data_IF_814546359932
#
_entry.id   IF_814546359932
#
_cell.length_a   1.000
_cell.length_b   1.000
_cell.length_c   1.000
_cell.angle_alpha   90.00
_cell.angle_beta   90.00
_cell.angle_gamma   90.00
#
_symmetry.space_group_name_H-M   'P 1'
#
loop_
_entity.id
_entity.type
_entity.pdbx_description
1 polymer ?
#
# COMPACT_ATOMS: atom_id res chain seq x y z
N UNK A 1 -20.38 10.97 -21.45
CA UNK A 1 -20.48 9.61 -20.97
C UNK A 1 -21.22 9.63 -19.96
N UNK A 2 -22.58 8.94 -19.56
CA UNK A 2 -22.72 9.36 -17.96
C UNK A 2 -21.95 7.87 -17.22
N UNK A 3 -21.71 8.12 -15.43
CA UNK A 3 -20.91 7.28 -14.88
C UNK A 3 -21.72 7.32 -13.41
N UNK A 4 -21.76 6.09 -12.96
CA UNK A 4 -22.27 5.91 -11.77
C UNK A 4 -21.32 5.15 -10.93
N UNK A 5 -21.29 5.77 -9.50
CA UNK A 5 -21.19 5.27 -8.40
C UNK A 5 -21.86 4.46 -7.26
N UNK A 6 -22.22 3.49 -7.13
CA UNK A 6 -23.22 2.89 -6.11
C UNK A 6 -22.11 2.11 -4.93
N UNK A 7 -22.88 2.34 -3.35
CA UNK A 7 -22.91 1.69 -2.46
C UNK A 7 -23.51 0.74 -1.80
N UNK A 8 -23.34 -0.26 -1.39
CA UNK A 8 -23.85 -1.85 -0.60
C UNK A 8 -25.35 -1.36 -0.09
N UNK A 9 -25.03 0.10 0.94
CA UNK A 9 -25.78 0.64 1.33
C UNK A 9 -27.10 1.21 0.49
N UNK A 10 -26.87 1.59 -0.69
CA UNK A 10 -28.39 1.58 -1.61
C UNK A 10 -28.08 3.01 -1.87
N UNK A 11 -26.98 3.92 -1.70
CA UNK A 11 -26.15 5.61 -1.72
C UNK A 11 -25.49 5.16 -3.48
N UNK A 12 -25.96 6.39 -3.82
CA UNK A 12 -25.82 6.20 -5.50
C UNK A 12 -25.20 7.97 -6.19
N UNK A 13 -23.91 7.74 -6.67
CA UNK A 13 -23.28 9.02 -6.96
C UNK A 13 -23.53 8.63 -8.55
N UNK A 14 -24.28 10.38 -9.08
CA UNK A 14 -24.63 9.82 -10.61
C UNK A 14 -23.04 11.04 -11.33
N UNK A 15 -22.07 10.81 -12.23
CA UNK A 15 -21.01 11.84 -12.56
C UNK A 15 -20.88 11.45 -14.09
N UNK A 16 -19.85 12.48 -14.51
CA UNK A 16 -19.15 11.73 -16.14
C UNK A 16 -18.10 10.86 -15.84
N UNK A 17 -18.12 10.27 -16.57
CA UNK A 17 -17.08 9.33 -17.09
C UNK A 17 -15.67 9.84 -17.70
N UNK A 18 -14.77 9.47 -17.52
CA UNK A 18 -13.48 9.11 -17.81
C UNK A 18 -12.58 8.12 -17.94
N UNK A 19 -11.59 7.94 -18.49
CA UNK A 19 -10.90 6.42 -18.64
C UNK A 19 -11.97 5.04 -19.47
N UNK A 20 -11.50 4.18 -18.77
CA UNK A 20 -12.54 2.77 -19.54
C UNK A 20 -13.78 2.94 -19.11
N UNK A 21 -14.61 2.60 -19.97
CA UNK A 21 -15.76 2.11 -20.13
C UNK A 21 -16.02 0.59 -19.66
N UNK A 22 -17.15 0.52 -18.91
CA UNK A 22 -17.68 -0.86 -18.12
C UNK A 22 -18.13 -0.83 -17.13
N UNK A 23 -18.18 -2.08 -16.03
CA UNK A 23 -18.37 -2.06 -15.03
C UNK A 23 -17.48 -2.62 -13.87
N UNK A 24 -17.25 -2.38 -13.22
CA UNK A 24 -16.44 -2.83 -11.65
C UNK A 24 -16.95 -2.66 -10.44
N UNK A 25 -16.72 -3.73 -9.77
CA UNK A 25 -16.99 -3.94 -8.38
C UNK A 25 -15.61 -4.11 -7.35
N UNK A 26 -15.65 -3.22 -6.21
CA UNK A 26 -14.54 -3.72 -4.78
C UNK A 26 -14.94 -2.72 -4.04
N UNK A 27 -13.85 -2.76 -2.89
CA UNK A 27 -14.23 -1.83 -1.78
C UNK A 27 -13.85 0.16 -1.94
N UNK A 28 -15.07 0.35 -1.48
CA UNK A 28 -14.84 2.23 -2.02
C UNK A 28 -14.28 2.54 -0.38
N UNK A 29 -13.62 3.39 -0.72
CA UNK A 29 -12.14 4.14 0.06
C UNK A 29 -11.81 5.32 -0.22
N UNK A 30 -11.63 6.10 0.71
CA UNK A 30 -11.05 7.40 0.35
C UNK A 30 -9.43 7.45 0.78
N UNK A 31 -8.82 8.69 -0.14
CA UNK A 31 -7.59 8.71 0.24
C UNK A 31 -7.55 10.75 -0.08
N UNK A 32 -6.84 10.93 1.23
CA UNK A 32 -6.61 12.52 1.69
C UNK A 32 -5.61 13.06 1.11
N UNK A 33 -4.46 12.22 0.44
CA UNK A 33 -3.23 13.48 -0.17
C UNK A 33 -3.74 13.93 -0.66
N UNK A 34 -3.09 15.52 -0.85
CA UNK A 34 -3.13 16.29 -2.02
C UNK A 34 -2.40 16.54 -3.20
N UNK A 35 -1.90 15.40 -3.51
CA UNK A 35 -0.79 15.30 -4.69
C UNK A 35 -0.20 13.60 -4.49
N UNK A 36 0.05 13.20 -5.81
CA UNK A 36 0.69 11.72 -5.75
C UNK A 36 -0.60 10.93 -6.81
N UNK A 37 -1.53 11.23 -6.94
CA UNK A 37 -2.57 10.19 -7.65
C UNK A 37 -2.07 9.30 -8.75
N UNK A 38 -1.12 9.25 -9.41
CA UNK A 38 -0.42 8.76 -10.06
C UNK A 38 0.53 6.80 -9.17
N UNK A 39 1.07 7.50 -8.24
CA UNK A 39 1.13 6.82 -7.06
C UNK A 39 0.36 5.85 -6.22
N UNK A 40 -0.36 6.86 -6.16
CA UNK A 40 -1.81 6.21 -5.47
C UNK A 40 -2.29 5.12 -6.45
N UNK A 41 -2.92 5.12 -7.74
CA UNK A 41 -3.25 4.64 -9.22
C UNK A 41 -2.46 3.39 -9.21
N UNK A 42 -1.20 3.46 -8.95
CA UNK A 42 -0.01 2.04 -9.60
C UNK A 42 0.25 1.79 -8.04
N UNK A 43 -0.10 1.81 -6.85
CA UNK A 43 0.35 0.82 -5.31
C UNK A 43 -0.46 -0.08 -5.89
N UNK A 44 0.37 -1.29 -5.41
CA UNK A 44 -0.76 -2.71 -5.73
C UNK A 44 -1.94 -2.63 -4.50
N UNK A 45 -1.15 -1.95 -2.97
CA UNK A 45 -2.02 -2.13 -1.87
C UNK A 45 -3.60 -1.25 -2.14
N UNK A 46 -3.84 -0.87 -3.27
CA UNK A 46 -5.75 -0.40 -3.58
C UNK A 46 -5.92 -1.50 -4.70
N UNK A 47 -5.40 -3.01 -5.27
CA UNK A 47 -5.80 -4.02 -5.50
C UNK A 47 -7.43 -4.23 -5.46
N UNK A 48 -8.20 -4.27 -5.60
CA UNK A 48 -9.70 -4.75 -5.44
C UNK A 48 -10.53 -3.42 -4.61
N UNK A 49 -9.86 -2.43 -4.77
CA UNK A 49 -10.56 -0.48 -4.22
C UNK A 49 -10.69 0.38 -5.38
N UNK A 50 -11.95 0.62 -5.06
CA UNK A 50 -12.51 1.87 -5.80
C UNK A 50 -12.33 3.00 -4.91
N UNK A 51 -11.08 4.24 -5.70
CA UNK A 51 -10.41 4.93 -4.64
C UNK A 51 -10.67 6.82 -4.82
N UNK A 52 -11.58 7.12 -3.71
CA UNK A 52 -12.07 8.30 -3.85
C UNK A 52 -11.06 9.62 -3.56
N UNK A 53 -10.27 10.58 -4.40
CA UNK A 53 -9.55 11.42 -3.87
C UNK A 53 -10.48 12.35 -3.23
N UNK A 54 -10.00 12.82 -2.57
CA UNK A 54 -10.47 14.30 -1.46
C UNK A 54 -10.19 15.52 -1.69
N UNK A 55 -8.88 15.54 -2.64
CA UNK A 55 -8.58 17.18 -3.40
C UNK A 55 -9.56 17.06 -4.65
N UNK A 56 -9.80 18.13 -4.48
CA UNK A 56 -10.71 18.68 -5.27
C UNK A 56 -10.37 18.18 -6.70
N UNK A 57 -8.67 19.23 -7.51
CA UNK A 57 -8.69 18.81 -9.08
C UNK A 57 -7.75 17.76 -9.00
N UNK A 58 -7.94 16.93 -10.09
CA UNK A 58 -7.09 16.04 -9.87
C UNK A 58 -6.72 15.91 -11.32
N UNK A 59 -5.06 15.11 -11.53
CA UNK A 59 -4.86 15.32 -12.77
C UNK A 59 -3.89 16.02 -13.10
N UNK A 60 -4.22 17.51 -12.97
CA UNK A 60 -3.09 18.67 -12.97
C UNK A 60 -1.33 18.91 -13.94
N UNK A 61 -0.67 18.23 -13.32
CA UNK A 61 0.15 17.58 -13.44
C UNK A 61 0.69 16.26 -14.59
N UNK A 62 -0.41 15.89 -14.86
CA UNK A 62 -0.48 14.53 -16.36
C UNK A 62 0.25 13.28 -15.45
N UNK A 63 0.55 12.52 -15.81
CA UNK A 63 1.08 11.48 -15.79
C UNK A 63 2.41 11.20 -16.23
N UNK A 64 3.22 10.74 -16.08
CA UNK A 64 4.86 10.20 -16.54
C UNK A 64 5.68 8.91 -15.91
N UNK A 65 6.56 8.12 -17.05
CA UNK A 65 7.17 6.69 -16.67
C UNK A 65 8.08 6.89 -15.19
N UNK A 66 7.99 7.95 -14.36
CA UNK A 66 9.22 8.09 -13.24
C UNK A 66 8.30 8.17 -11.67
N UNK A 67 6.80 8.19 -11.61
CA UNK A 67 5.81 8.09 -10.79
C UNK A 67 5.46 6.94 -10.60
N UNK A 68 5.46 5.78 -11.58
CA UNK A 68 5.12 4.55 -11.33
C UNK A 68 5.38 3.67 -9.84
N UNK A 69 4.48 3.26 -9.09
CA UNK A 69 4.57 2.75 -7.98
C UNK A 69 4.96 1.08 -8.27
N UNK A 70 4.11 0.53 -9.77
CA UNK A 70 4.49 -0.96 -10.28
C UNK A 70 4.14 -0.70 -11.50
N UNK A 71 4.10 -2.08 -12.33
CA UNK A 71 4.14 -1.89 -13.69
C UNK A 71 2.87 -1.27 -14.39
N UNK A 72 1.63 -1.45 -13.69
CA UNK A 72 0.19 -0.74 -14.50
C UNK A 72 -0.98 -0.19 -13.05
N UNK A 73 -1.64 0.59 -13.38
CA UNK A 73 -2.55 0.82 -12.55
C UNK A 73 -3.27 -0.48 -11.87
N UNK A 74 -3.61 -0.27 -10.71
CA UNK A 74 -4.05 -1.07 -9.33
C UNK A 74 -5.40 -1.26 -8.82
N UNK A 75 -5.85 0.26 -8.85
CA UNK A 75 -7.03 0.39 -8.76
C UNK A 75 -8.38 -0.60 -9.47
N UNK A 76 -9.28 -1.07 -9.11
CA UNK A 76 -10.76 -0.86 -9.23
C UNK A 76 -11.58 -0.16 -9.65
N UNK A 77 -11.37 1.16 -9.48
CA UNK A 77 -12.05 2.43 -10.17
C UNK A 77 -11.70 3.93 -9.16
N UNK A 78 -11.51 4.90 -10.01
CA UNK A 78 -11.27 6.19 -9.79
C UNK A 78 -12.07 7.12 -9.70
N UNK A 79 -12.04 8.06 -8.33
CA UNK A 79 -13.86 8.70 -8.58
C UNK A 79 -12.76 10.48 -7.88
N UNK A 80 -13.09 11.42 -8.65
CA UNK A 80 -12.65 12.93 -8.66
C UNK A 80 -13.53 13.69 -8.39
N UNK A 81 -13.56 14.81 -7.29
CA UNK A 81 -14.64 16.01 -8.01
C UNK A 81 -14.19 16.45 -9.67
N UNK A 82 -13.20 16.79 -9.80
CA UNK A 82 -12.90 17.27 -10.67
C UNK A 82 -11.28 16.75 -11.55
N UNK A 83 -11.84 16.15 -13.04
CA UNK A 83 -10.57 15.87 -13.57
C UNK A 83 -10.36 17.56 -14.36
N UNK A 84 -8.91 17.46 -14.22
CA UNK A 84 -7.92 18.62 -14.86
C UNK A 84 -8.26 18.53 -16.26
N UNK A 85 -9.01 19.38 -17.28
CA UNK A 85 -8.81 19.52 -18.98
C UNK A 85 -7.24 19.88 -19.31
N UNK A 86 -6.03 20.45 -18.34
CA UNK A 86 -5.07 20.68 -19.01
C UNK A 86 -4.18 20.26 -17.85
N UNK A 87 -3.26 19.32 -18.34
CA UNK A 87 -1.88 18.95 -17.18
C UNK A 87 -1.08 20.49 -17.88
N UNK A 88 -0.23 20.40 -16.77
CA UNK A 88 1.10 21.44 -16.69
C UNK A 88 1.77 20.26 -15.96
N UNK A 89 2.98 20.20 -16.83
CA UNK A 89 4.22 19.82 -15.95
C UNK A 89 5.57 19.02 -16.54
N UNK A 90 6.76 19.27 -16.48
CA UNK A 90 7.36 19.12 -17.10
C UNK A 90 8.02 17.98 -17.66
N UNK A 91 7.28 16.91 -16.50
CA UNK A 91 7.68 15.72 -16.72
C UNK A 91 6.56 14.74 -17.20
N UNK A 92 5.51 15.47 -17.36
CA UNK A 92 4.26 14.79 -17.94
C UNK A 92 4.35 14.53 -19.30
N UNK A 93 3.66 13.25 -19.68
CA UNK A 93 3.90 12.48 -20.93
C UNK A 93 2.28 12.68 -21.84
N UNK A 94 1.89 12.38 -20.74
CA UNK A 94 0.09 11.96 -20.82
C UNK A 94 -0.80 12.82 -19.98
N UNK A 95 -1.98 13.25 -20.34
CA UNK A 95 -2.72 13.56 -19.56
C UNK A 95 -3.58 12.28 -18.64
N UNK A 96 -4.30 12.54 -17.47
CA UNK A 96 -4.82 10.98 -16.80
C UNK A 96 -6.10 10.30 -17.84
N UNK A 97 -7.18 10.85 -18.17
CA UNK A 97 -7.57 10.48 -18.46
C UNK A 97 -7.81 9.52 -19.64
N UNK A 98 -6.65 9.65 -20.61
CA UNK A 98 -6.56 8.62 -21.82
C UNK A 98 -5.23 7.50 -20.75
N UNK A 99 -4.78 7.74 -20.62
CA UNK A 99 -3.88 6.88 -19.42
C UNK A 99 -4.92 5.95 -18.79
N UNK A 100 -5.63 6.31 -17.95
CA UNK A 100 -6.59 5.70 -17.18
C UNK A 100 -7.47 4.48 -18.49
N UNK A 101 -8.07 4.93 -19.64
CA UNK A 101 -8.15 4.52 -20.36
C UNK A 101 -7.23 3.02 -20.89
N UNK A 102 -6.27 3.80 -21.63
CA UNK A 102 -4.87 2.78 -21.54
C UNK A 102 -4.98 1.53 -20.59
N UNK A 103 -5.05 1.87 -19.70
CA UNK A 103 -5.29 0.99 -18.14
C UNK A 103 -6.01 -0.29 -17.79
N UNK A 104 -7.54 0.21 -18.71
CA UNK A 104 -8.44 -0.42 -18.45
C UNK A 104 -9.78 0.48 -17.13
N UNK A 105 -8.61 1.10 -16.56
CA UNK A 105 -9.46 1.68 -15.50
C UNK A 105 -10.92 2.82 -15.77
N UNK A 106 -11.96 2.29 -14.55
CA UNK A 106 -12.91 3.62 -15.09
C UNK A 106 -12.94 4.73 -14.24
N UNK A 107 -12.99 5.75 -14.40
CA UNK A 107 -13.14 7.09 -13.73
C UNK A 107 -14.43 7.58 -13.92
N UNK A 108 -14.79 8.65 -12.83
CA UNK A 108 -16.05 9.06 -12.42
C UNK A 108 -15.65 10.68 -11.56
N UNK A 109 -15.90 11.40 -12.57
CA UNK A 109 -16.01 13.10 -12.16
C UNK A 109 -17.51 13.69 -11.86
N UNK A 110 -16.98 14.73 -11.48
CA UNK A 110 -18.30 16.08 -11.08
C UNK A 110 -19.27 15.07 -9.92
N UNK A 111 -18.84 13.95 -8.93
CA UNK A 111 -19.32 13.92 -7.66
C UNK A 111 -19.27 14.83 -6.23
N UNK A 112 -19.53 14.59 -5.82
CA UNK A 112 -19.60 15.32 -3.96
C UNK A 112 -18.50 14.16 -3.30
N UNK A 113 -17.34 14.14 -3.68
CA UNK A 113 -16.26 13.60 -3.03
C UNK A 113 -16.13 13.52 -1.72
N UNK A 114 -16.50 15.02 -0.90
CA UNK A 114 -16.77 15.45 0.39
C UNK A 114 -17.78 14.48 1.20
N UNK A 115 -19.25 14.42 0.91
CA UNK A 115 -20.24 13.39 0.90
C UNK A 115 -19.56 12.38 0.49
N UNK A 116 -19.16 11.54 -0.28
CA UNK A 116 -18.55 10.08 -0.42
C UNK A 116 -17.60 9.83 0.80
N UNK A 117 -16.06 10.61 1.03
CA UNK A 117 -15.44 10.94 2.07
C UNK A 117 -16.34 10.58 3.66
N UNK A 118 -17.29 11.42 3.49
CA UNK A 118 -18.22 11.67 5.24
C UNK A 118 -19.21 10.71 5.21
N UNK A 119 -19.43 10.09 4.28
CA UNK A 119 -20.27 8.42 4.08
C UNK A 119 -19.77 7.89 5.05
N UNK A 120 -18.35 6.87 3.98
CA UNK A 120 -17.60 5.91 4.29
C UNK A 120 -17.04 6.51 5.62
N UNK A 121 -16.59 7.54 6.38
CA UNK A 121 -15.60 7.60 7.14
C UNK A 121 -17.23 7.26 8.74
N UNK A 122 -18.00 7.92 8.46
CA UNK A 122 -18.88 7.77 9.24
C UNK A 122 -20.11 6.33 9.19
N UNK A 123 -20.08 5.21 7.94
CA UNK A 123 -20.87 4.65 8.26
C UNK A 123 -19.80 2.75 7.89
N UNK A 124 -18.54 3.26 7.44
CA UNK A 124 -17.35 2.43 7.44
C UNK A 124 -17.02 2.37 5.76
N UNK A 125 -15.74 1.84 5.83
CA UNK A 125 -15.47 1.08 4.44
C UNK A 125 -16.75 0.08 3.92
N UNK A 126 -17.60 0.27 2.52
CA UNK A 126 -18.02 -0.71 1.89
C UNK A 126 -18.13 -0.89 0.86
N UNK A 127 -18.42 -2.18 -0.04
CA UNK A 127 -19.06 -2.92 -1.35
C UNK A 127 -19.23 -1.77 -2.08
N UNK A 128 -18.93 -1.79 -3.38
CA UNK A 128 -19.43 -0.85 -4.35
C UNK A 128 -19.50 -1.05 -5.79
N UNK A 129 -19.83 -0.65 -6.84
CA UNK A 129 -19.40 -0.78 -7.90
C UNK A 129 -19.72 0.42 -9.04
N UNK A 130 -18.44 0.63 -9.41
CA UNK A 130 -18.38 1.83 -10.34
C UNK A 130 -18.67 1.19 -11.68
N UNK A 131 -19.61 1.95 -12.70
CA UNK A 131 -19.97 1.87 -13.98
C UNK A 131 -20.48 2.82 -14.90
N UNK A 132 -20.21 2.21 -16.30
CA UNK A 132 -20.79 3.07 -17.40
C UNK A 132 -21.85 2.79 -18.22
N UNK A 133 -22.33 1.27 -17.96
CA UNK A 133 -23.34 0.43 -18.40
C UNK A 133 -24.99 0.40 -17.66
N UNK A 134 -24.45 -0.37 -16.18
CA UNK A 134 -26.01 -0.35 -15.55
C UNK A 134 -26.69 0.87 -15.08
N UNK A 135 -27.79 0.25 -14.35
CA UNK A 135 -28.72 1.32 -14.07
C UNK A 135 -28.30 1.51 -12.74
N UNK A 136 -28.59 2.58 -11.84
CA UNK A 136 -28.58 2.45 -10.39
C UNK A 136 -29.01 1.37 -10.03
N UNK A 137 -30.00 0.70 -10.04
CA UNK A 137 -30.34 -0.29 -9.10
C UNK A 137 -29.69 -1.45 -9.53
N UNK A 138 -29.30 -2.07 -10.36
CA UNK A 138 -28.35 -2.98 -11.11
C UNK A 138 -27.04 -2.78 -10.05
N UNK A 139 -26.63 -1.31 -10.47
CA UNK A 139 -25.03 -1.10 -9.89
C UNK A 139 -25.08 -1.24 -8.14
N UNK A 140 -26.18 -0.81 -7.29
CA UNK A 140 -26.78 -1.01 -6.17
C UNK A 140 -26.59 -2.95 -6.26
N UNK A 141 -27.28 -3.51 -6.82
CA UNK A 141 -27.19 -4.68 -6.65
C UNK A 141 -25.69 -5.66 -6.79
N UNK A 142 -25.05 -4.81 -7.85
CA UNK A 142 -23.64 -5.19 -7.93
C UNK A 142 -22.50 -5.32 -7.03
N UNK A 143 -23.02 -3.86 -6.34
CA UNK A 143 -22.17 -4.00 -5.17
C UNK A 143 -22.42 -4.68 -3.96
N UNK A 144 -23.61 -4.89 -3.70
CA UNK A 144 -24.03 -5.82 -2.57
C UNK A 144 -23.44 -7.24 -2.79
N UNK A 145 -23.08 -7.96 -4.16
CA UNK A 145 -22.67 -8.94 -4.60
C UNK A 145 -21.08 -9.17 -4.44
N UNK A 146 -20.46 -7.89 -4.20
CA UNK A 146 -19.07 -8.04 -4.84
C UNK A 146 -18.65 -8.44 -3.14
N UNK A 147 -17.54 -8.95 -3.20
CA UNK A 147 -16.68 -9.79 -2.32
C UNK A 147 -16.31 -8.63 -0.92
N UNK A 148 -16.04 -8.99 -0.17
CA UNK A 148 -15.70 -8.27 1.14
C UNK A 148 -14.19 -8.50 0.99
N UNK A 149 -13.45 -7.30 0.94
CA UNK A 149 -11.93 -7.09 1.26
C UNK A 149 -11.66 -8.01 2.61
N UNK A 150 -12.70 -8.18 3.64
CA UNK A 150 -12.24 -8.92 5.23
C UNK A 150 -12.17 -10.46 4.27
N UNK A 151 -11.35 -11.68 4.70
CA UNK A 151 -11.27 -13.09 4.29
C UNK A 151 -10.70 -12.86 2.84
N UNK A 152 -10.36 -11.64 2.43
CA UNK A 152 -10.46 -11.85 0.83
C UNK A 152 -8.40 -11.64 0.54
N UNK A 153 -7.67 -13.13 0.38
CA UNK A 153 -6.49 -13.50 -0.34
C UNK A 153 -6.01 -12.41 -1.63
N UNK A 154 -5.68 -11.53 -1.66
CA UNK A 154 -5.79 -10.63 -2.85
C UNK A 154 -4.32 -10.64 -3.00
N UNK A 155 -3.40 -11.18 -2.79
CA UNK A 155 -1.88 -11.19 -2.47
C UNK A 155 -1.63 -12.38 -4.12
N UNK A 156 -2.08 -13.53 -3.95
CA UNK A 156 -2.39 -14.50 -5.05
C UNK A 156 -2.86 -13.98 -6.16
N UNK A 157 -4.02 -12.78 -6.18
CA UNK A 157 -4.79 -12.16 -7.58
C UNK A 157 -3.93 -11.48 -8.16
N UNK A 158 -2.89 -10.84 -7.28
CA UNK A 158 -1.92 -10.20 -8.03
C UNK A 158 -0.98 -10.67 -8.87
N UNK A 159 -0.60 -11.79 -7.99
CA UNK A 159 0.83 -12.61 -8.27
C UNK A 159 2.09 -11.47 -8.05
N UNK A 160 2.80 -12.28 -7.93
CA UNK A 160 4.32 -11.69 -7.74
C UNK A 160 5.44 -11.87 -8.70
N UNK A 161 5.89 -10.70 -8.92
CA UNK A 161 6.80 -9.91 -9.90
C UNK A 161 8.37 -10.13 -9.27
N UNK A 162 8.87 -11.78 -9.42
CA UNK A 162 10.25 -11.63 -8.64
C UNK A 162 11.33 -10.83 -9.69
N UNK A 163 12.11 -10.16 -9.30
CA UNK A 163 13.32 -9.73 -9.27
C UNK A 163 14.71 -9.31 -9.41
N UNK A 164 15.84 -9.84 -9.97
CA UNK A 164 16.89 -9.56 -10.12
C UNK A 164 17.68 -8.34 -10.05
N UNK A 165 18.85 -8.17 -9.06
CA UNK A 165 19.33 -7.39 -8.32
C UNK A 165 19.54 -5.87 -9.22
N UNK A 166 19.92 -6.71 -10.94
CA UNK A 166 19.94 -6.04 -11.88
C UNK A 166 18.33 -5.09 -12.49
N UNK A 167 17.84 -5.95 -12.51
CA UNK A 167 16.31 -5.02 -12.69
C UNK A 167 15.70 -4.01 -11.48
N UNK A 168 16.10 -3.92 -9.93
CA UNK A 168 15.92 -3.04 -9.50
C UNK A 168 17.20 -2.63 -9.57
N UNK A 169 18.16 -2.43 -9.13
CA UNK A 169 18.77 -1.48 -10.06
C UNK A 169 18.08 -0.78 -10.83
N UNK A 170 17.92 -1.02 -12.02
CA UNK A 170 17.13 -0.45 -12.97
C UNK A 170 16.19 0.66 -13.06
N UNK A 171 15.14 0.29 -12.05
CA UNK A 171 14.51 1.16 -11.20
C UNK A 171 14.85 2.30 -10.55
N UNK A 172 16.01 3.04 -10.36
CA UNK A 172 16.74 3.97 -9.84
C UNK A 172 17.49 4.65 -11.31
N UNK A 173 16.65 5.56 -11.76
CA UNK A 173 17.05 6.01 -13.06
C UNK A 173 17.68 7.32 -13.20
N UNK A 174 18.26 8.26 -12.14
CA UNK A 174 18.48 9.79 -11.68
C UNK A 174 19.35 10.04 -11.25
N UNK A 175 19.89 9.16 -10.14
CA UNK A 175 20.83 8.84 -9.53
C UNK A 175 22.00 8.35 -9.68
N UNK A 176 23.63 8.53 -8.92
CA UNK A 176 24.51 7.35 -8.66
C UNK A 176 24.08 6.29 -7.75
N UNK A 177 23.89 4.98 -7.58
CA UNK A 177 24.37 3.80 -7.31
C UNK A 177 25.06 4.30 -6.51
N UNK A 178 24.62 3.86 -4.88
CA UNK A 178 25.60 3.53 -3.87
C UNK A 178 26.35 2.20 -4.28
N UNK A 179 27.41 1.88 -3.62
CA UNK A 179 28.25 0.73 -3.28
C UNK A 179 27.36 -0.39 -2.67
N UNK A 180 27.65 -0.91 -3.12
CA UNK A 180 26.41 -2.37 -2.33
C UNK A 180 27.52 -2.87 -1.21
N UNK A 181 26.44 -3.07 0.22
CA UNK A 181 27.00 -3.34 1.16
C UNK A 181 26.86 -4.34 1.65
N UNK A 182 25.46 -5.02 1.58
CA UNK A 182 24.64 -6.10 1.64
C UNK A 182 23.60 -6.67 1.04
N UNK A 183 23.51 -8.05 1.18
CA UNK A 183 22.55 -8.87 0.44
C UNK A 183 21.13 -8.76 0.99
N UNK A 184 20.32 -8.44 0.31
CA UNK A 184 18.55 -8.53 0.68
C UNK A 184 17.70 -9.43 -0.23
N UNK A 185 16.80 -10.69 0.80
CA UNK A 185 15.84 -10.93 0.16
C UNK A 185 14.67 -10.11 0.37
N UNK A 186 14.14 -9.52 -0.57
CA UNK A 186 12.85 -8.98 -0.48
C UNK A 186 11.35 -9.81 -0.88
N UNK A 187 10.67 -9.97 -0.17
CA UNK A 187 9.46 -10.98 -0.82
C UNK A 187 8.38 -9.86 -0.96
N UNK A 188 7.65 -10.18 -1.78
CA UNK A 188 6.73 -9.42 -3.01
C UNK A 188 5.81 -9.78 -2.69
N UNK A 189 5.12 -8.96 -2.19
CA UNK A 189 3.29 -9.23 -1.29
C UNK A 189 2.78 -8.22 -2.01
N UNK A 190 3.13 -7.61 -3.17
CA UNK A 190 2.91 -6.20 -3.98
C UNK A 190 3.47 -5.14 -3.49
N UNK A 191 4.63 -5.18 -3.77
CA UNK A 191 5.82 -4.32 -3.70
C UNK A 191 6.15 -2.96 -4.59
N UNK A 192 6.01 -1.66 -3.82
CA UNK A 192 5.86 -0.36 -4.50
C UNK A 192 7.66 -0.63 -4.91
N UNK A 193 7.42 0.12 -6.04
CA UNK A 193 8.91 0.40 -6.61
C UNK A 193 9.74 1.38 -6.03
N UNK A 194 9.18 2.09 -4.86
CA UNK A 194 9.69 3.23 -4.29
C UNK A 194 10.70 2.77 -2.85
N UNK A 195 10.09 1.22 -2.67
CA UNK A 195 10.62 0.68 -1.79
C UNK A 195 11.69 0.31 -2.11
N UNK A 196 12.11 -0.61 -3.37
CA UNK A 196 12.60 -0.88 -3.84
C UNK A 196 14.00 0.11 -4.21
N UNK A 197 14.07 1.31 -4.55
CA UNK A 197 14.34 2.41 -4.88
C UNK A 197 15.15 2.93 -3.74
N UNK A 198 14.58 2.75 -2.58
CA UNK A 198 14.88 3.17 -0.95
C UNK A 198 16.07 2.17 -0.68
N UNK A 199 15.40 0.83 -0.64
CA UNK A 199 16.86 -0.06 0.01
C UNK A 199 17.67 -0.02 -1.02
N UNK A 200 17.96 -0.06 -2.35
CA UNK A 200 18.51 -0.14 -3.32
C UNK A 200 19.67 1.21 -2.82
N UNK A 201 19.12 2.53 -2.54
CA UNK A 201 19.89 3.68 -2.46
C UNK A 201 20.34 3.56 -0.50
N UNK A 202 20.15 2.90 0.10
CA UNK A 202 20.86 2.23 0.94
C UNK A 202 21.74 1.47 1.38
N UNK A 203 22.18 0.89 0.15
CA UNK A 203 23.61 -0.38 -0.24
C UNK A 203 23.28 -1.76 -0.30
N UNK A 204 21.47 -1.38 -0.41
CA UNK A 204 21.27 -2.99 -0.38
C UNK A 204 21.36 -3.57 -1.97
N UNK A 205 22.20 -4.78 -1.77
CA UNK A 205 21.39 -5.55 -3.01
C UNK A 205 20.38 -6.36 -2.89
N UNK A 206 19.28 -6.03 -3.76
CA UNK A 206 18.16 -6.62 -3.36
C UNK A 206 17.55 -7.54 -4.56
N UNK A 207 17.40 -8.69 -3.85
CA UNK A 207 16.16 -10.04 -4.79
C UNK A 207 15.31 -9.93 -4.16
N UNK A 208 14.03 -9.69 -5.38
CA UNK A 208 12.95 -9.93 -5.21
C UNK A 208 12.16 -11.61 -5.44
N UNK A 209 11.87 -12.24 -4.10
CA UNK A 209 11.44 -13.55 -4.15
C UNK A 209 9.55 -13.35 -4.35
N UNK A 210 9.15 -14.48 -4.81
CA UNK A 210 7.76 -14.90 -4.82
C UNK A 210 7.22 -14.76 -3.70
N UNK A 211 5.67 -14.70 -3.40
CA UNK A 211 5.32 -14.09 -1.91
C UNK A 211 5.40 -15.69 -1.11
N UNK A 212 4.98 -16.65 -2.12
CA UNK A 212 5.23 -18.14 -1.23
C UNK A 212 6.32 -18.86 -1.34
N UNK A 213 7.61 -17.96 -1.23
CA UNK A 213 8.87 -18.60 -1.17
C UNK A 213 9.17 -18.59 0.07
N UNK A 214 9.42 -19.92 0.27
CA UNK A 214 9.84 -20.76 1.84
C UNK A 214 10.90 -20.13 2.11
N UNK A 215 10.97 -20.38 3.46
CA UNK A 215 12.28 -19.93 4.36
C UNK A 215 13.46 -20.83 4.15
N UNK A 216 13.43 -22.22 3.64
CA UNK A 216 14.83 -22.60 3.01
C UNK A 216 15.16 -21.84 2.03
N UNK A 217 14.52 -21.42 1.08
CA UNK A 217 14.79 -21.28 -0.63
C UNK A 217 15.86 -20.07 0.27
N UNK A 218 14.94 -19.33 0.86
CA UNK A 218 15.57 -17.82 1.45
C UNK A 218 16.33 -17.95 2.09
N UNK A 219 16.64 -18.81 2.84
CA UNK A 219 18.53 -19.40 3.73
C UNK A 219 18.94 -19.86 2.52
N UNK A 220 18.59 -20.54 1.47
CA UNK A 220 19.61 -21.20 1.12
C UNK A 220 20.58 -19.88 0.05
N UNK A 221 19.62 -18.49 -0.05
CA UNK A 221 20.69 -17.66 -0.93
C UNK A 221 21.38 -16.45 0.17
N UNK A 222 21.34 -17.53 1.20
CA UNK A 222 22.04 -16.51 2.36
C UNK A 222 22.32 -15.12 2.80
N UNK A 223 21.20 -14.37 2.83
CA UNK A 223 21.24 -12.99 3.15
C UNK A 223 21.46 -12.67 3.96
N UNK A 224 21.85 -11.15 4.17
CA UNK A 224 22.48 -10.32 5.22
C UNK A 224 21.14 -9.93 6.41
N UNK A 225 19.91 -9.91 5.30
CA UNK A 225 18.84 -9.33 5.67
C UNK A 225 17.97 -9.64 4.81
N UNK A 226 16.41 -9.94 5.54
CA UNK A 226 14.62 -10.19 5.29
C UNK A 226 14.45 -9.34 5.10
N UNK A 227 13.47 -8.54 3.78
CA UNK A 227 12.31 -7.62 3.87
C UNK A 227 11.04 -7.77 3.61
N UNK A 228 10.00 -7.84 4.25
CA UNK A 228 9.02 -7.62 3.58
C UNK A 228 7.95 -6.50 3.14
N UNK A 229 7.56 -6.52 1.89
CA UNK A 229 6.93 -5.72 1.57
C UNK A 229 4.95 -5.16 1.88
N UNK A 230 5.13 -4.15 1.19
CA UNK A 230 3.31 -3.79 1.74
C UNK A 230 2.65 -4.91 0.76
N UNK A 231 1.23 -4.99 0.51
CA UNK A 231 0.50 -5.18 -0.25
C UNK A 231 -1.19 -4.88 0.22
N UNK A 232 -2.23 -6.00 -0.75
CA UNK A 232 -3.11 -5.81 -0.38
C UNK A 232 -3.50 -7.01 0.37
N UNK A 233 -5.02 -7.31 0.53
CA UNK A 233 -5.91 -8.13 1.37
C UNK A 233 -6.21 -7.91 2.56
N UNK A 234 -6.58 -9.14 2.86
CA UNK A 234 -6.75 -9.65 4.18
C UNK A 234 -5.52 -10.35 5.13
N UNK A 235 -4.30 -9.71 6.02
CA UNK A 235 -3.40 -10.07 6.20
C UNK A 235 -3.52 -11.60 6.92
N UNK A 236 -4.54 -11.95 7.75
CA UNK A 236 -5.14 -13.37 8.39
C UNK A 236 -5.48 -14.45 7.52
N UNK A 237 -5.55 -14.22 6.42
CA UNK A 237 -5.77 -15.16 5.29
C UNK A 237 -4.28 -15.77 5.05
N UNK A 238 -3.37 -15.13 5.14
CA UNK A 238 -1.75 -15.60 4.32
C UNK A 238 -1.44 -16.89 5.86
N UNK A 239 -1.76 -17.20 6.22
CA UNK A 239 -1.33 -18.47 7.12
C UNK A 239 -0.26 -19.18 6.63
N UNK A 240 0.13 -19.57 5.16
CA UNK A 240 1.16 -20.39 5.28
C UNK A 240 2.68 -19.32 5.02
N UNK A 241 2.11 -17.99 4.39
CA UNK A 241 3.15 -17.14 4.64
C UNK A 241 3.86 -16.59 5.92
N UNK A 242 2.50 -16.62 6.93
CA UNK A 242 3.34 -16.53 8.30
C UNK A 242 4.17 -17.24 8.98
N UNK A 243 3.45 -18.60 8.29
CA UNK A 243 4.49 -20.00 8.87
C UNK A 243 6.26 -19.80 7.98
N UNK A 244 6.52 -19.10 6.98
CA UNK A 244 7.42 -19.43 6.60
C UNK A 244 8.08 -18.14 6.81
N UNK A 245 7.28 -17.41 7.42
CA UNK A 245 8.11 -15.65 7.69
C UNK A 245 8.60 -16.24 9.90
N UNK A 246 7.66 -16.71 9.98
CA UNK A 246 8.04 -17.54 11.47
C UNK A 246 9.03 -18.34 11.73
N UNK A 247 9.30 -19.16 10.15
CA UNK A 247 10.76 -20.06 10.14
C UNK A 247 11.98 -18.75 10.23
N UNK A 248 12.03 -17.74 9.79
CA UNK A 248 13.01 -17.14 9.08
C UNK A 248 12.90 -15.76 10.56
N UNK A 249 12.73 -15.94 11.11
CA UNK A 249 12.30 -14.91 12.55
C UNK A 249 13.87 -15.57 13.24
N UNK A 250 14.43 -14.88 13.88
CA UNK A 250 15.89 -15.06 14.14
C UNK A 250 16.91 -15.49 14.25
N UNK A 251 16.76 -16.17 12.59
CA UNK A 251 17.73 -16.85 11.80
C UNK A 251 18.46 -15.25 11.25
N UNK A 252 17.67 -14.30 10.28
CA UNK A 252 17.61 -13.35 9.86
C UNK A 252 17.59 -12.08 10.37
N UNK A 253 18.38 -10.78 10.26
CA UNK A 253 17.48 -9.36 10.49
C UNK A 253 16.36 -9.22 9.61
N UNK A 254 15.63 -8.76 10.18
CA UNK A 254 14.37 -8.81 9.29
C UNK A 254 13.22 -7.03 9.92
N UNK A 255 12.90 -6.59 8.96
CA UNK A 255 11.82 -5.01 8.44
C UNK A 255 10.94 -5.48 7.38
N UNK A 256 9.76 -4.98 8.36
CA UNK A 256 8.43 -4.87 7.32
C UNK A 256 7.28 -3.68 7.52
N UNK A 257 6.96 -3.48 6.09
CA UNK A 257 6.18 -2.63 6.07
C UNK A 257 4.63 -2.87 5.25
N UNK A 258 3.71 -2.21 6.23
CA UNK A 258 2.28 -2.22 5.68
C UNK A 258 1.86 -3.70 6.19
N UNK A 259 1.46 -4.43 4.95
CA UNK A 259 1.53 -6.39 5.15
C UNK A 259 2.39 -6.62 5.50
N UNK A 260 3.83 -6.62 5.54
CA UNK A 260 5.01 -7.09 5.73
C UNK A 260 5.02 -7.08 7.77
N UNK A 261 4.57 -5.99 7.92
CA UNK A 261 4.53 -5.81 9.62
C UNK A 261 3.51 -6.35 10.01
N UNK A 262 2.08 -6.63 9.25
CA UNK A 262 0.92 -7.22 9.98
C UNK A 262 1.33 -8.68 9.30
N UNK A 263 1.88 -9.41 8.80
CA UNK A 263 2.74 -10.55 8.73
C UNK A 263 3.48 -10.76 9.40
N UNK A 264 4.89 -10.23 10.06
CA UNK A 264 5.74 -9.77 11.04
C UNK A 264 4.92 -10.05 11.75
N UNK A 265 3.53 -9.62 12.73
CA UNK A 265 2.94 -9.49 14.04
C UNK A 265 1.92 -10.73 13.80
N UNK A 266 1.71 -11.30 12.62
CA UNK A 266 0.89 -12.69 13.25
C UNK A 266 1.85 -13.88 13.24
N UNK A 267 2.70 -13.85 12.80
CA UNK A 267 4.10 -14.76 12.86
C UNK A 267 4.89 -14.66 14.31
N UNK A 268 4.86 -13.70 14.74
CA UNK A 268 4.92 -13.51 16.33
C UNK A 268 3.91 -13.78 17.11
N UNK A 269 2.69 -14.31 16.62
CA UNK A 269 1.83 -14.66 17.77
C UNK A 269 0.36 -13.82 17.93
N UNK A 270 0.59 -12.55 17.22
CA UNK A 270 -0.34 -11.30 17.32
C UNK A 270 -1.51 -11.50 16.44
N UNK A 271 -2.71 -10.42 16.56
CA UNK A 271 -3.48 -10.68 15.72
C UNK A 271 -4.06 -9.40 14.66
N UNK A 272 -5.19 -9.30 13.87
CA UNK A 272 -5.25 -8.12 13.11
C UNK A 272 -6.46 -8.37 13.39
N UNK A 273 -6.96 -6.51 13.05
CA UNK A 273 -8.47 -6.59 13.04
C UNK A 273 -9.03 -5.24 11.57
N UNK A 274 -9.93 -5.25 11.28
CA UNK A 274 -10.50 -4.37 10.49
C UNK A 274 -10.87 -2.92 10.78
N UNK A 275 -9.99 -2.14 10.24
CA UNK A 275 -10.53 -0.97 10.84
C UNK A 275 -11.97 -0.03 10.00
N UNK A 276 -12.81 0.51 10.32
CA UNK A 276 -13.79 0.78 10.13
C UNK A 276 -13.85 1.59 8.59
N UNK A 277 -12.55 2.40 8.18
CA UNK A 277 -12.92 2.82 7.28
C UNK A 277 -11.15 2.92 6.71
N UNK A 278 -10.45 2.48 7.27
CA UNK A 278 -8.64 2.67 7.46
C UNK A 278 -8.13 3.60 7.46
N UNK A 279 -6.93 3.78 7.20
CA UNK A 279 -6.26 4.99 7.19
C UNK A 279 -5.25 5.04 5.62
N UNK A 280 -5.62 6.22 5.05
CA UNK A 280 -5.68 6.66 3.60
C UNK A 280 -5.03 7.79 3.77
N UNK A 281 -3.87 8.14 3.16
CA UNK A 281 -3.20 9.76 3.54
C UNK A 281 -2.00 9.83 3.47
N UNK A 282 -1.64 11.18 3.45
CA UNK A 282 0.21 11.87 3.47
C UNK A 282 0.14 12.47 4.86
N UNK A 283 -0.92 12.48 5.73
CA UNK A 283 -0.59 13.69 6.94
C UNK A 283 -1.25 13.11 7.96
N UNK A 284 -0.82 11.61 8.20
CA UNK A 284 -1.40 10.70 9.93
C UNK A 284 0.36 11.08 10.57
N UNK A 285 0.18 11.69 11.99
CA UNK A 285 0.97 12.03 13.21
C UNK A 285 1.34 10.32 13.55
N UNK A 286 2.42 10.05 13.78
CA UNK A 286 2.68 8.31 14.29
C UNK A 286 3.83 9.03 15.66
N UNK A 287 3.50 8.63 16.67
CA UNK A 287 4.50 9.04 17.90
C UNK A 287 5.37 7.50 18.06
N UNK A 288 6.60 7.55 18.33
CA UNK A 288 7.52 7.27 18.37
C UNK A 288 7.62 7.05 20.12
N UNK A 289 7.20 5.73 20.31
CA UNK A 289 7.21 5.54 22.33
C UNK A 289 8.28 5.63 22.53
N UNK A 290 9.62 5.47 22.26
CA UNK A 290 10.47 4.98 22.74
C UNK A 290 11.15 6.08 22.80
N UNK A 291 11.29 7.42 21.86
CA UNK A 291 11.64 8.75 21.86
C UNK A 291 10.90 9.90 22.01
N UNK A 292 9.76 9.66 21.75
CA UNK A 292 8.70 10.83 21.63
C UNK A 292 8.85 11.17 20.69
N UNK A 293 9.40 11.36 19.50
CA UNK A 293 9.52 11.79 18.49
C UNK A 293 7.95 11.27 17.64
N UNK A 294 7.92 12.21 16.53
CA UNK A 294 6.22 12.44 15.90
C UNK A 294 6.81 12.81 14.70
N UNK A 295 6.34 11.96 13.88
CA UNK A 295 6.77 11.82 12.36
C UNK A 295 5.52 11.96 11.34
N UNK A 296 4.89 12.92 10.30
CA UNK A 296 4.22 12.98 9.65
C UNK A 296 4.46 11.54 8.66
N UNK A 297 3.66 10.39 8.79
CA UNK A 297 3.64 9.57 7.64
C UNK A 297 2.30 9.58 6.58
N UNK A 298 2.91 8.83 5.76
CA UNK A 298 1.42 8.05 4.59
C UNK A 298 1.38 6.82 4.86
N UNK A 299 -0.17 6.83 4.77
CA UNK A 299 -0.79 5.60 5.57
C UNK A 299 -1.77 4.79 4.00
N UNK A 300 -2.17 3.53 3.92
CA UNK A 300 -2.50 3.05 3.21
C UNK A 300 -2.71 1.53 3.45
N UNK A 301 -4.01 1.61 4.39
CA UNK A 301 -4.03 0.21 4.96
C UNK A 301 -5.63 0.42 5.54
N UNK A 302 -6.38 -1.30 5.52
CA UNK A 302 -7.52 -1.03 5.76
C UNK A 302 -7.42 -2.12 6.88
N UNK A 303 -6.40 -2.67 7.84
CA UNK A 303 -6.19 -3.61 8.96
C UNK A 303 -5.28 -2.90 9.42
N UNK A 304 -5.47 -3.41 10.83
CA UNK A 304 -4.23 -3.03 12.18
C UNK A 304 -3.86 -3.87 13.22
N UNK A 305 -2.81 -3.69 13.59
CA UNK A 305 -2.72 -4.65 14.90
C UNK A 305 -3.56 -4.59 16.15
N UNK A 306 -4.15 -5.89 16.54
CA UNK A 306 -4.75 -5.55 17.87
C UNK A 306 -3.95 -5.43 18.87
N UNK A 307 -3.60 -4.36 19.96
CA UNK A 307 -2.89 -4.29 20.58
C UNK A 307 -3.05 -5.42 21.56
N UNK A 308 -4.12 -5.43 22.57
CA UNK A 308 -4.40 -7.27 23.28
C UNK A 308 -3.91 -8.37 22.71
N UNK A 309 -3.51 -8.37 21.65
CA UNK A 309 -2.98 -9.66 21.62
C UNK A 309 -1.29 -9.92 21.04
N UNK A 310 -0.61 -8.41 21.01
CA UNK A 310 0.87 -8.61 21.30
C UNK A 310 1.48 -9.33 22.37
N UNK A 311 2.08 -10.14 21.68
CA UNK A 311 2.78 -11.46 22.83
C UNK A 311 3.96 -10.44 23.98
N UNK A 312 4.14 -10.58 25.14
CA UNK A 312 5.14 -10.09 26.25
C UNK A 312 6.34 -9.85 25.80
N UNK A 313 7.11 -10.83 24.39
CA UNK A 313 8.51 -10.53 23.74
C UNK A 313 8.44 -9.56 22.75
N UNK A 314 7.62 -8.83 22.60
CA UNK A 314 7.29 -7.78 21.23
C UNK A 314 6.73 -6.72 22.02
N UNK A 315 7.42 -5.45 21.79
CA UNK A 315 7.17 -4.11 22.32
C UNK A 315 6.55 -3.35 20.56
N UNK A 316 5.06 -2.47 20.94
CA UNK A 316 4.77 -1.83 20.51
C UNK A 316 5.36 -0.59 20.52
N UNK A 317 6.00 0.08 19.29
CA UNK A 317 7.55 1.49 19.39
C UNK A 317 6.88 2.30 18.52
N UNK A 318 5.32 2.50 17.84
CA UNK A 318 4.82 3.32 17.46
C UNK A 318 3.35 3.57 17.54
N UNK A 319 2.23 4.66 17.78
CA UNK A 319 1.15 4.42 17.84
C UNK A 319 0.91 5.72 16.71
N UNK A 320 -0.39 5.96 16.21
CA UNK A 320 -1.10 6.69 15.23
C UNK A 320 -1.69 8.12 16.37
N UNK A 321 -1.51 9.37 16.41
CA UNK A 321 -1.95 9.74 17.14
C UNK A 321 -3.65 10.24 16.95
N UNK A 322 -4.25 10.07 15.81
CA UNK A 322 -5.51 10.27 15.76
C UNK A 322 -6.54 9.25 16.36
N UNK A 323 -5.75 8.03 16.07
CA UNK A 323 -6.83 6.76 17.22
C UNK A 323 -5.76 5.83 18.48
N UNK A 324 -5.04 5.99 18.28
CA UNK A 324 -3.63 5.05 18.84
C UNK A 324 -3.62 3.62 18.65
N UNK A 325 -4.20 3.58 16.81
CA UNK A 325 -3.56 2.40 16.36
C UNK A 325 -2.33 1.73 16.54
N UNK A 326 -2.10 0.58 16.74
CA UNK A 326 -0.45 0.15 16.53
C UNK A 326 0.20 0.68 14.91
N UNK A 327 1.39 1.26 15.41
CA UNK A 327 2.04 1.89 13.89
C UNK A 327 3.75 1.45 14.05
N UNK A 328 3.49 0.44 14.85
CA UNK A 328 5.19 -0.52 14.50
C UNK A 328 5.47 -0.75 15.92
N UNK A 329 5.82 -2.25 15.90
CA UNK A 329 6.50 -3.67 16.43
C UNK A 329 7.76 -3.60 16.42
N UNK A 330 8.38 -4.03 17.33
CA UNK A 330 9.95 -4.77 17.50
C UNK A 330 9.79 -5.82 18.54
N UNK A 331 10.82 -6.70 17.95
CA UNK A 331 10.83 -7.90 18.79
C UNK A 331 11.77 -7.39 20.42
N UNK A 332 11.50 -7.70 21.42
CA UNK A 332 12.84 -7.23 22.08
C UNK A 332 14.42 -7.52 22.32
N UNK A 333 14.71 -9.06 21.82
CA UNK A 333 15.86 -9.51 22.13
C UNK A 333 15.97 -9.70 20.51
N UNK A 334 15.35 -10.52 19.62
CA UNK A 334 15.36 -11.08 18.21
C UNK A 334 15.72 -9.32 17.42
N UNK A 335 16.09 -9.51 16.24
CA UNK A 335 16.52 -8.49 15.38
C UNK A 335 15.27 -8.60 14.45
N UNK A 336 14.61 -8.07 14.98
CA UNK A 336 13.28 -7.83 13.84
C UNK A 336 12.39 -6.76 14.59
N UNK A 337 11.86 -5.59 13.17
CA UNK A 337 10.55 -4.63 13.70
C UNK A 337 10.28 -4.28 12.44
N UNK A 338 9.33 -3.40 12.51
CA UNK A 338 8.19 -3.07 11.72
C UNK A 338 7.38 -1.63 11.76
N UNK A 339 6.73 -1.22 10.60
CA UNK A 339 6.10 -0.48 10.79
C UNK A 339 4.48 -0.19 9.52
N UNK A 340 4.09 0.16 10.25
CA UNK A 340 2.29 -0.07 9.67
C UNK A 340 2.36 0.95 8.28
N UNK A 341 2.36 2.01 8.75
CA UNK A 341 2.82 3.29 7.57
C UNK A 341 4.01 2.73 6.36
N UNK A 342 3.81 3.75 5.38
CA UNK A 342 4.80 3.75 4.54
C UNK A 342 6.21 4.92 4.28
N UNK A 343 7.68 4.00 5.11
CA UNK A 343 8.10 5.26 5.31
C UNK A 343 9.33 5.37 3.95
N UNK A 344 8.82 4.38 2.88
CA UNK A 344 9.53 5.63 1.66
C UNK A 344 8.53 6.16 0.83
N UNK A 345 7.11 7.10 1.31
CA UNK A 345 6.44 7.62 0.90
C UNK A 345 5.75 7.54 -0.57
N UNK A 346 6.08 8.25 -1.48
CA UNK A 346 5.51 7.81 -2.69
C UNK A 346 3.93 7.28 -2.98
N UNK A 347 2.63 8.20 -2.56
CA UNK A 347 3.26 9.85 -2.44
C UNK A 347 3.68 9.80 -0.92
N UNK A 348 4.35 11.25 -0.31
CA UNK A 348 4.18 11.68 0.73
C UNK A 348 5.02 12.30 1.39
N UNK A 349 5.33 12.78 2.99
CA UNK A 349 6.42 12.81 3.30
C UNK A 349 7.45 12.32 3.75
N UNK A 350 8.99 12.73 3.59
CA UNK A 350 10.13 11.66 3.39
C UNK A 350 10.60 11.60 5.09
N UNK A 351 10.16 11.93 6.69
CA UNK A 351 10.12 11.99 7.47
C UNK A 351 10.70 10.45 8.20
N UNK A 352 10.14 9.44 7.90
CA UNK A 352 10.54 7.89 8.32
C UNK A 352 11.32 7.55 7.72
N UNK A 353 12.12 7.71 6.72
CA UNK A 353 12.78 7.48 5.70
C UNK A 353 14.06 6.90 6.67
N UNK A 354 14.25 7.66 7.51
CA UNK A 354 15.70 7.20 8.32
C UNK A 354 15.58 5.47 9.04
N UNK A 355 14.01 5.06 8.83
CA UNK A 355 14.01 3.37 9.24
C UNK A 355 14.88 2.71 8.21
N UNK A 356 14.80 3.03 6.88
CA UNK A 356 15.78 1.74 6.36
C UNK A 356 17.63 1.53 6.93
N UNK A 357 17.54 3.36 6.76
CA UNK A 357 19.37 3.19 7.68
C UNK A 357 19.07 2.26 9.31
N UNK A 358 17.99 2.41 9.43
CA UNK A 358 17.85 1.79 11.12
C UNK A 358 18.08 0.00 10.93
N UNK A 359 17.17 -0.10 9.45
CA UNK A 359 17.59 -1.20 9.55
C UNK A 359 18.52 -1.99 8.91
N UNK A 360 19.63 -1.39 7.82
CA UNK A 360 21.30 -1.24 7.91
C UNK A 360 21.84 -1.36 9.00
N UNK A 361 22.02 -0.77 10.54
CA UNK A 361 22.51 -0.59 11.25
C UNK A 361 22.50 -1.89 11.82
N UNK A 362 20.87 -2.58 12.37
CA UNK A 362 20.51 -3.18 12.41
C UNK A 362 21.64 -4.86 12.03
N UNK A 363 21.96 -4.87 11.02
CA UNK A 363 22.27 -5.67 10.08
C UNK A 363 23.71 -5.72 10.36
N UNK A 364 24.26 -4.52 10.36
CA UNK A 364 25.79 -4.44 10.46
C UNK A 364 26.19 -4.54 12.35
N UNK A 365 25.27 -4.96 12.63
CA UNK A 365 25.57 -4.92 14.74
C UNK A 365 25.20 -6.81 14.35
N UNK A 366 25.09 -7.37 13.88
CA UNK A 366 25.13 -8.75 14.20
C UNK A 366 26.09 -9.26 12.98
N UNK A 367 27.16 -8.51 12.14
CA UNK A 367 28.09 -9.19 11.50
C UNK A 367 29.30 -8.71 12.40
N UNK A 368 29.44 -8.10 13.79
CA UNK A 368 31.07 -7.87 14.89
C UNK A 368 30.39 -8.75 15.95
#
# INVERSE_FOLDING_TARGET
MRAILALEDGSVFIGSHFGATGTEVGEACFNTSMTGYQEVLTDPSYSGQIVTMTYPLIGNYGVNPEDYESGKAQVSGFVVAELAKVHSNWRATEALGPWLEKQGVIGIEGVDTRKIAKHLRSAGAMRACLTTELTPEEAVEAARKAPSMEGCNIVDKIGSHPMTPEEVDALVTDRELPPVEYDLVAFDFGIKYNILRQLRENGFRVTVVPAHATAEEVLAMKPDGVFLSNGPGDPATLTDIHREVGALIGKVPMFGICLGHQIISHALGAKTFKLKFGHRGANHPVKDLRTGKISITSQNHGFAVDPDTVPDDVEITLVNLNDNTVEGIAHKTLPVFSVQYHPEAAPGPRDPQYLFREFKQMIASRKQ
#
